data_IF_929294057019
#
_entry.id   IF_929294057019
#
_cell.length_a   1.000
_cell.length_b   1.000
_cell.length_c   1.000
_cell.angle_alpha   90.00
_cell.angle_beta   90.00
_cell.angle_gamma   90.00
#
_symmetry.space_group_name_H-M   'P 1'
#
loop_
_entity.id
_entity.type
_entity.pdbx_description
1 polymer ?
#
# COMPACT_ATOMS: atom_id res chain seq x y z
N UNK A 1 -23.97 13.18 -31.03
CA UNK A 1 -22.60 12.94 -29.88
C UNK A 1 -22.80 11.49 -29.83
N UNK A 2 -23.82 10.25 -29.77
CA UNK A 2 -23.87 9.06 -29.66
C UNK A 2 -23.42 8.51 -30.77
N UNK A 3 -23.26 9.38 -32.65
CA UNK A 3 -22.97 8.31 -33.24
C UNK A 3 -21.09 8.43 -33.29
N UNK A 4 -20.70 9.69 -33.10
CA UNK A 4 -19.28 9.43 -32.61
C UNK A 4 -18.92 8.42 -31.93
N UNK A 5 -19.56 7.71 -30.83
CA UNK A 5 -19.08 6.78 -29.78
C UNK A 5 -18.75 5.76 -30.18
N UNK A 6 -20.24 5.40 -31.13
CA UNK A 6 -20.45 4.17 -31.26
C UNK A 6 -19.29 3.89 -32.64
N UNK A 7 -18.78 5.09 -33.40
CA UNK A 7 -17.66 4.67 -34.38
C UNK A 7 -16.39 4.49 -34.33
N UNK A 8 -16.24 4.99 -32.47
CA UNK A 8 -14.92 5.10 -31.76
C UNK A 8 -14.62 3.84 -31.51
N UNK A 9 -15.82 3.20 -31.14
CA UNK A 9 -16.38 1.54 -30.52
C UNK A 9 -15.63 0.45 -31.33
N UNK A 10 -16.56 0.86 -32.27
CA UNK A 10 -16.23 0.24 -33.88
C UNK A 10 -14.56 -0.08 -34.55
N UNK A 11 -14.20 1.21 -34.29
CA UNK A 11 -12.92 1.47 -35.11
C UNK A 11 -12.25 0.38 -33.99
N UNK A 12 -12.24 0.66 -32.70
CA UNK A 12 -11.25 0.30 -31.35
C UNK A 12 -11.43 -1.03 -31.24
N UNK A 13 -13.11 -1.79 -31.77
CA UNK A 13 -13.09 -3.25 -31.83
C UNK A 13 -12.33 -3.75 -33.22
N UNK A 14 -12.07 -3.53 -34.30
CA UNK A 14 -12.02 -3.67 -35.98
C UNK A 14 -10.07 -3.61 -35.33
N UNK A 15 -9.65 -2.37 -34.73
CA UNK A 15 -7.98 -2.52 -34.19
C UNK A 15 -7.86 -3.73 -33.38
N UNK A 16 -8.62 -4.13 -32.07
CA UNK A 16 -8.41 -5.26 -31.46
C UNK A 16 -8.25 -6.81 -32.25
N UNK A 17 -9.70 -7.28 -33.13
CA UNK A 17 -9.41 -8.21 -33.79
C UNK A 17 -8.46 -8.13 -34.57
N UNK A 18 -7.57 -7.35 -35.24
CA UNK A 18 -6.65 -7.06 -36.00
C UNK A 18 -5.69 -7.04 -35.70
N UNK A 19 -5.29 -6.91 -34.58
CA UNK A 19 -4.42 -7.02 -33.36
C UNK A 19 -4.26 -8.71 -32.90
N UNK A 20 -5.20 -9.11 -32.85
CA UNK A 20 -5.30 -10.55 -32.43
C UNK A 20 -4.99 -11.13 -33.91
N UNK A 21 -5.32 -11.09 -35.11
CA UNK A 21 -5.41 -11.53 -35.77
C UNK A 21 -3.48 -12.15 -36.51
N UNK A 22 -2.88 -10.45 -36.19
CA UNK A 22 -1.68 -10.25 -36.75
C UNK A 22 -0.88 -11.41 -35.54
N UNK A 23 -1.03 -11.59 -34.59
CA UNK A 23 -0.03 -12.22 -33.92
C UNK A 23 0.33 -13.73 -34.81
N UNK A 24 -0.15 -14.52 -35.12
CA UNK A 24 -0.09 -15.76 -36.56
C UNK A 24 0.81 -15.46 -37.17
N UNK A 25 0.53 -13.98 -37.81
CA UNK A 25 1.26 -13.75 -38.92
C UNK A 25 2.66 -13.09 -38.15
N UNK A 26 2.90 -12.49 -37.44
CA UNK A 26 4.44 -12.58 -36.72
C UNK A 26 5.06 -13.32 -36.08
N UNK A 27 4.41 -14.42 -35.89
CA UNK A 27 5.04 -15.78 -35.69
C UNK A 27 5.69 -16.57 -36.74
N UNK A 28 4.27 -16.40 -37.58
CA UNK A 28 5.02 -17.10 -38.77
C UNK A 28 6.33 -16.98 -39.53
N UNK A 29 6.61 -15.18 -39.31
CA UNK A 29 7.46 -14.74 -39.92
C UNK A 29 8.90 -15.57 -39.38
N UNK A 30 8.84 -15.96 -38.47
CA UNK A 30 10.27 -16.47 -37.62
C UNK A 30 10.38 -17.94 -38.24
N UNK A 31 11.87 -17.95 -38.02
CA UNK A 31 12.80 -19.14 -38.86
C UNK A 31 12.80 -20.16 -37.44
N UNK A 32 12.72 -21.40 -38.01
CA UNK A 32 12.80 -22.79 -37.01
C UNK A 32 14.39 -22.52 -36.24
N UNK A 33 15.19 -21.70 -37.18
CA UNK A 33 16.25 -21.33 -36.76
C UNK A 33 16.72 -20.13 -36.12
N UNK A 34 15.69 -19.02 -35.62
CA UNK A 34 16.04 -17.84 -35.26
C UNK A 34 15.57 -17.95 -33.54
N UNK A 35 16.86 -16.98 -33.22
CA UNK A 35 17.03 -17.12 -32.06
C UNK A 35 15.90 -16.89 -30.83
N UNK A 36 16.31 -17.40 -29.84
CA UNK A 36 15.09 -17.75 -28.67
C UNK A 36 14.66 -16.02 -28.55
N UNK A 37 15.41 -15.43 -28.09
CA UNK A 37 15.93 -13.87 -27.58
C UNK A 37 14.89 -13.10 -28.81
N UNK A 38 15.02 -13.09 -30.07
CA UNK A 38 14.64 -12.45 -31.35
C UNK A 38 12.83 -12.82 -31.09
N UNK A 39 12.77 -14.30 -30.79
CA UNK A 39 11.26 -14.42 -30.88
C UNK A 39 10.77 -13.89 -29.75
N UNK A 40 11.28 -13.91 -28.71
CA UNK A 40 10.33 -13.30 -27.16
C UNK A 40 10.30 -11.62 -27.38
N UNK A 41 11.43 -11.29 -28.26
CA UNK A 41 11.33 -9.53 -28.61
C UNK A 41 9.80 -9.49 -29.43
N UNK A 42 9.82 -9.97 -30.64
CA UNK A 42 8.58 -10.04 -31.65
C UNK A 42 7.79 -10.20 -30.52
N UNK A 43 7.51 -11.52 -29.67
CA UNK A 43 6.51 -11.61 -28.64
C UNK A 43 5.72 -10.35 -28.01
N UNK A 44 6.83 -10.06 -27.08
CA UNK A 44 6.83 -9.02 -26.39
C UNK A 44 6.27 -7.70 -27.01
N UNK A 45 6.58 -7.00 -28.63
CA UNK A 45 6.27 -6.18 -29.31
C UNK A 45 5.02 -6.13 -29.72
N UNK A 46 4.74 -7.52 -29.69
CA UNK A 46 2.81 -7.66 -30.24
C UNK A 46 2.07 -8.14 -28.87
N UNK A 47 2.27 -8.61 -27.71
CA UNK A 47 1.89 -8.14 -26.13
C UNK A 47 1.74 -6.92 -25.96
N UNK A 48 2.38 -5.52 -26.30
CA UNK A 48 2.41 -4.04 -26.07
C UNK A 48 1.61 -3.94 -26.91
N UNK A 49 1.35 -4.46 -28.27
CA UNK A 49 0.20 -3.68 -29.27
C UNK A 49 -1.26 -4.38 -28.85
N UNK A 50 -1.07 -5.77 -28.43
CA UNK A 50 -2.74 -5.88 -28.06
C UNK A 50 -2.94 -5.27 -26.70
N UNK A 51 -1.93 -4.92 -25.69
CA UNK A 51 -2.31 -4.36 -24.28
C UNK A 51 -2.87 -2.92 -24.74
N UNK A 52 -2.01 -2.35 -25.78
CA UNK A 52 -2.78 -0.92 -26.44
C UNK A 52 -4.41 -0.90 -26.89
N UNK A 53 -4.56 -1.55 -27.55
CA UNK A 53 -5.73 -2.16 -28.54
C UNK A 53 -7.04 -2.53 -27.12
N UNK A 54 -6.74 -3.31 -26.84
CA UNK A 54 -7.70 -3.80 -25.13
C UNK A 54 -8.02 -2.44 -24.35
N UNK A 55 -6.69 -1.25 -23.97
CA UNK A 55 -7.09 -0.16 -23.51
C UNK A 55 -8.16 0.49 -23.99
N UNK A 56 -7.40 0.54 -25.37
CA UNK A 56 -8.19 1.91 -26.46
C UNK A 56 -10.12 1.30 -26.43
N UNK A 57 -10.03 -0.51 -27.11
CA UNK A 57 -10.96 -0.14 -26.54
C UNK A 57 -12.07 -0.44 -25.19
N UNK A 58 -11.71 -0.51 -24.47
CA UNK A 58 -12.38 -0.16 -22.94
C UNK A 58 -13.05 1.26 -23.56
N UNK A 59 -11.15 2.06 -23.02
CA UNK A 59 -12.14 3.40 -22.88
C UNK A 59 -12.70 3.99 -23.94
N UNK A 60 -12.90 3.71 -25.62
CA UNK A 60 -13.73 4.10 -26.40
C UNK A 60 -15.40 3.25 -26.14
N UNK A 61 -14.89 2.11 -25.10
CA UNK A 61 -16.83 1.41 -24.76
C UNK A 61 -17.30 2.46 -24.11
N UNK A 62 -16.66 2.99 -22.33
CA UNK A 62 -16.54 3.98 -21.50
C UNK A 62 -17.20 4.96 -22.05
N UNK A 63 -16.42 5.56 -22.97
CA UNK A 63 -16.69 6.79 -23.69
C UNK A 63 -17.92 7.80 -23.41
N UNK A 64 -19.05 6.32 -24.15
CA UNK A 64 -20.16 7.35 -24.22
C UNK A 64 -21.04 7.14 -22.64
N UNK A 65 -20.79 6.03 -21.88
CA UNK A 65 -21.23 6.18 -20.29
C UNK A 65 -20.85 7.64 -19.89
N UNK A 66 -19.56 7.68 -19.84
CA UNK A 66 -18.71 8.82 -19.07
C UNK A 66 -18.95 10.10 -19.36
N UNK A 67 -19.27 10.24 -20.88
CA UNK A 67 -19.86 11.37 -21.05
C UNK A 67 -21.12 11.51 -20.90
N UNK A 68 -22.21 11.00 -20.71
CA UNK A 68 -23.57 10.76 -20.24
C UNK A 68 -23.13 11.26 -18.53
N UNK A 69 -22.54 10.56 -18.01
CA UNK A 69 -22.33 10.33 -16.19
C UNK A 69 -21.64 12.33 -15.73
N UNK A 70 -20.94 12.60 -16.77
CA UNK A 70 -20.11 13.85 -16.35
C UNK A 70 -21.10 15.00 -16.87
N UNK A 71 -22.65 14.27 -17.91
CA UNK A 71 -23.27 16.03 -17.81
C UNK A 71 -24.15 16.25 -16.80
N UNK A 72 -24.48 14.81 -16.16
CA UNK A 72 -25.13 14.71 -15.19
C UNK A 72 -24.68 16.07 -13.71
N UNK A 73 -25.42 16.76 -13.18
CA UNK A 73 -25.51 17.19 -12.00
C UNK A 73 -24.53 16.84 -11.11
N UNK A 74 -23.80 17.38 -10.29
CA UNK A 74 -22.31 16.57 -9.46
C UNK A 74 -23.01 16.27 -8.50
N UNK A 75 -24.55 16.52 -7.65
CA UNK A 75 -25.11 15.79 -6.85
C UNK A 75 -25.42 14.24 -7.16
N UNK A 76 -26.04 14.23 -8.38
CA UNK A 76 -26.09 12.68 -9.10
C UNK A 76 -25.03 11.52 -9.21
N UNK A 77 -23.94 12.47 -9.76
CA UNK A 77 -22.78 11.97 -10.28
C UNK A 77 -21.86 11.49 -8.67
N UNK A 78 -22.23 11.82 -7.67
CA UNK A 78 -21.71 11.47 -6.37
C UNK A 78 -22.32 10.87 -5.86
N UNK A 79 -23.44 10.66 -6.27
CA UNK A 79 -24.60 9.22 -5.93
C UNK A 79 -24.28 8.28 -6.71
N UNK A 80 -24.08 8.14 -8.02
CA UNK A 80 -23.39 7.33 -9.02
C UNK A 80 -22.14 6.26 -8.49
N UNK A 81 -20.75 7.56 -7.74
CA UNK A 81 -19.76 7.07 -7.67
C UNK A 81 -19.45 6.53 -5.81
N UNK A 82 -20.68 6.91 -5.17
CA UNK A 82 -21.01 6.12 -3.76
C UNK A 82 -21.54 4.73 -4.47
N UNK A 83 -22.18 4.57 -4.94
CA UNK A 83 -22.40 2.93 -5.76
C UNK A 83 -21.30 1.97 -5.99
N UNK A 84 -20.27 3.22 -6.38
CA UNK A 84 -19.13 2.17 -6.57
C UNK A 84 -18.41 1.57 -5.64
N UNK A 85 -18.39 2.30 -4.60
CA UNK A 85 -17.73 1.91 -3.09
C UNK A 85 -18.19 1.16 -2.14
N UNK A 86 -19.69 1.05 -2.69
CA UNK A 86 -20.77 0.23 -1.65
C UNK A 86 -19.91 -1.15 -1.76
N UNK A 87 -19.68 -2.17 -0.46
CA UNK A 87 -19.29 -2.93 0.59
C UNK A 87 -20.57 -4.15 -0.45
N UNK A 88 -19.76 -5.30 -0.95
CA UNK A 88 -20.20 -6.45 -1.00
C UNK A 88 -19.28 -7.69 -0.45
N UNK A 89 -20.74 -8.61 0.22
CA UNK A 89 -19.32 -9.51 1.08
C UNK A 89 -18.32 -10.49 0.50
N UNK A 90 -18.34 -10.22 -0.78
CA UNK A 90 -17.41 -11.06 -1.78
C UNK A 90 -16.64 -10.60 -2.71
N UNK A 91 -16.69 -8.97 -2.18
CA UNK A 91 -16.11 -7.70 -3.38
C UNK A 91 -15.75 -6.23 -2.21
N UNK A 92 -14.79 -5.93 -1.53
CA UNK A 92 -14.92 -4.76 -0.92
C UNK A 92 -13.65 -3.94 -1.62
N UNK A 93 -14.62 -2.81 -2.33
CA UNK A 93 -13.77 -2.13 -3.61
C UNK A 93 -12.76 -1.27 -2.73
N UNK A 94 -12.93 -0.93 -1.76
CA UNK A 94 -12.34 0.07 -0.59
C UNK A 94 -11.30 -0.58 -0.06
N UNK A 95 -11.34 -1.93 0.36
CA UNK A 95 -10.22 -2.57 1.00
C UNK A 95 -9.57 -3.14 -0.25
N UNK A 96 -10.33 -3.25 -1.46
CA UNK A 96 -9.29 -3.64 -2.72
C UNK A 96 -8.51 -2.54 -3.49
N UNK A 97 -8.46 -1.39 -2.86
CA UNK A 97 -7.84 -0.41 -3.57
C UNK A 97 -6.88 0.38 -1.54
N UNK A 98 -6.99 -0.08 -0.73
CA UNK A 98 -6.20 0.10 0.22
C UNK A 98 -5.07 -1.10 0.50
N UNK A 99 -5.91 -2.05 -0.02
CA UNK A 99 -4.52 -3.38 -0.36
C UNK A 99 -3.69 -3.19 -0.87
N UNK A 100 -3.91 -2.66 -2.85
CA UNK A 100 -3.53 -2.86 -3.59
C UNK A 100 -2.84 -1.95 -4.27
N UNK A 101 -2.86 -0.70 -3.78
CA UNK A 101 -2.38 0.62 -3.87
C UNK A 101 -0.61 0.45 -4.82
N UNK A 102 -0.14 -0.03 -3.76
CA UNK A 102 1.16 -0.69 -4.44
C UNK A 102 1.42 -0.72 -6.31
N UNK A 103 0.38 -1.25 -7.02
CA UNK A 103 0.37 -1.81 -7.98
C UNK A 103 -0.78 -1.24 -9.42
N UNK A 104 -0.78 0.46 -9.00
CA UNK A 104 -1.14 1.58 -9.88
C UNK A 104 -0.40 1.62 -10.82
N UNK A 105 0.62 1.63 -11.10
CA UNK A 105 1.70 1.38 -12.31
C UNK A 105 1.98 0.30 -12.81
N UNK A 106 1.11 -1.09 -12.30
CA UNK A 106 1.81 -2.05 -12.78
C UNK A 106 0.94 -1.68 -14.49
N UNK A 107 1.63 -2.80 -15.21
CA UNK A 107 0.66 -2.88 -16.67
C UNK A 107 -0.57 -4.24 -16.04
N UNK A 108 -1.59 -3.46 -16.86
CA UNK A 108 -2.61 -4.65 -16.25
C UNK A 108 -3.33 -5.58 -16.73
N UNK A 109 -1.89 -6.12 -17.27
CA UNK A 109 -2.21 -7.78 -17.81
C UNK A 109 -0.27 -8.28 -17.40
N UNK A 110 -0.27 -8.85 -17.73
CA UNK A 110 1.01 -9.83 -17.52
C UNK A 110 1.47 -10.49 -18.73
N UNK A 111 2.96 -9.94 -19.24
CA UNK A 111 3.58 -10.65 -20.39
C UNK A 111 4.50 -12.23 -20.36
N UNK A 112 3.93 -12.75 -20.58
CA UNK A 112 4.42 -14.20 -20.73
C UNK A 112 6.16 -14.21 -21.27
N UNK A 113 6.88 -14.73 -20.83
CA UNK A 113 7.84 -15.59 -21.72
C UNK A 113 7.82 -16.84 -22.09
N UNK A 114 6.71 -17.68 -22.36
CA UNK A 114 6.25 -18.77 -23.01
C UNK A 114 5.59 -18.62 -24.02
N UNK A 115 6.16 -18.10 -25.18
CA UNK A 115 5.86 -17.71 -26.08
C UNK A 115 4.84 -18.76 -27.11
N UNK A 116 4.36 -19.58 -26.87
CA UNK A 116 3.49 -20.98 -27.33
C UNK A 116 2.02 -20.85 -26.47
N UNK A 117 2.10 -19.66 -25.04
CA UNK A 117 0.71 -19.53 -24.73
C UNK A 117 0.20 -18.00 -25.05
N UNK A 118 -1.01 -17.98 -25.23
CA UNK A 118 -1.27 -16.22 -25.30
C UNK A 118 -1.03 -15.65 -23.68
N UNK A 119 0.05 -14.52 -24.40
CA UNK A 119 0.79 -13.72 -23.59
C UNK A 119 -0.38 -13.19 -22.04
N UNK A 120 -1.78 -13.67 -22.27
CA UNK A 120 -2.87 -12.79 -21.49
C UNK A 120 -3.94 -13.22 -21.47
N UNK A 121 -3.63 -14.96 -21.06
CA UNK A 121 -5.42 -15.95 -20.56
C UNK A 121 -5.09 -15.80 -18.87
N UNK A 122 -4.31 -16.02 -18.72
CA UNK A 122 -4.09 -15.76 -17.09
C UNK A 122 -4.04 -14.39 -16.81
N UNK A 123 -5.34 -13.52 -16.59
CA UNK A 123 -4.97 -12.46 -15.43
C UNK A 123 -4.06 -13.65 -14.39
N UNK A 124 -3.20 -12.78 -14.31
CA UNK A 124 -2.35 -13.72 -12.76
C UNK A 124 -2.89 -14.01 -11.89
N UNK A 125 -3.06 -15.13 -11.44
CA UNK A 125 -4.15 -15.73 -10.05
C UNK A 125 -3.75 -14.95 -8.69
N UNK A 126 -2.50 -13.94 -8.82
CA UNK A 126 -1.65 -13.47 -7.77
C UNK A 126 -1.72 -12.05 -7.59
N UNK A 127 -1.78 -10.76 -8.82
CA UNK A 127 -2.08 -9.89 -8.77
C UNK A 127 -3.14 -9.10 -8.41
N UNK A 128 -3.54 -9.34 -7.36
CA UNK A 128 -5.06 -8.38 -6.53
C UNK A 128 -4.44 -7.13 -7.37
N UNK A 129 -5.46 -6.40 -7.18
CA UNK A 129 -5.61 -4.71 -8.32
C UNK A 129 -6.62 -4.27 -7.70
N UNK A 130 -6.20 -2.68 -7.68
CA UNK A 130 -7.13 -1.77 -7.63
C UNK A 130 -8.22 -1.93 -8.38
N UNK A 131 -9.37 -1.38 -8.19
CA UNK A 131 -10.93 -1.37 -9.12
C UNK A 131 -10.80 -0.53 -10.12
N UNK A 132 -11.02 -1.09 -11.13
CA UNK A 132 -10.43 -0.64 -12.87
C UNK A 132 -11.35 0.93 -13.21
N UNK A 133 -12.54 1.31 -12.19
CA UNK A 133 -12.92 2.32 -12.16
C UNK A 133 -11.89 3.38 -11.31
N UNK A 134 -10.89 3.09 -10.97
CA UNK A 134 -10.31 4.97 -10.68
C UNK A 134 -8.92 4.67 -11.47
N UNK A 135 -9.03 3.93 -12.73
CA UNK A 135 -8.19 3.96 -13.26
C UNK A 135 -8.55 4.77 -14.44
N UNK A 136 -7.87 6.30 -15.14
CA UNK A 136 -7.96 7.03 -15.90
C UNK A 136 -7.55 6.43 -17.28
N UNK A 137 -7.06 5.55 -17.37
CA UNK A 137 -7.22 4.47 -19.02
C UNK A 137 -7.98 3.74 -19.28
N UNK A 138 -9.02 3.50 -18.36
CA UNK A 138 -10.61 3.25 -18.51
C UNK A 138 -11.74 4.25 -18.35
N UNK A 139 -11.31 4.67 -17.48
CA UNK A 139 -12.18 6.01 -17.32
C UNK A 139 -12.32 6.95 -17.70
N UNK A 140 -10.76 7.74 -18.05
CA UNK A 140 -10.12 8.90 -18.85
C UNK A 140 -10.11 9.84 -17.26
N UNK A 141 -9.26 11.10 -17.49
CA UNK A 141 -8.70 11.10 -16.03
C UNK A 141 -9.88 12.12 -15.26
N UNK A 142 -10.81 13.30 -15.85
CA UNK A 142 -11.58 13.66 -15.37
C UNK A 142 -12.55 12.51 -14.31
N UNK A 143 -13.34 11.06 -14.84
CA UNK A 143 -13.92 10.50 -13.83
C UNK A 143 -13.53 10.00 -12.96
N UNK A 144 -12.11 9.32 -13.78
CA UNK A 144 -11.29 8.45 -12.45
C UNK A 144 -10.90 9.31 -11.00
N UNK A 145 -10.47 11.13 -11.55
CA UNK A 145 -10.29 11.71 -10.38
C UNK A 145 -11.47 12.16 -10.03
N UNK A 146 -12.44 12.07 -10.26
CA UNK A 146 -14.14 12.26 -9.67
C UNK A 146 -14.87 11.61 -8.64
N UNK A 147 -14.22 10.32 -8.65
CA UNK A 147 -14.53 8.61 -8.31
C UNK A 147 -13.23 8.77 -7.10
N UNK A 148 -12.00 8.78 -7.41
CA UNK A 148 -11.13 9.12 -6.17
C UNK A 148 -11.25 10.27 -5.06
N UNK A 149 -12.07 11.40 -5.62
CA UNK A 149 -12.25 12.85 -4.56
C UNK A 149 -13.50 12.21 -4.10
N UNK A 150 -14.75 11.13 -4.52
CA UNK A 150 -15.33 10.47 -3.90
C UNK A 150 -15.27 9.42 -2.68
N UNK A 151 -14.19 8.51 -3.13
CA UNK A 151 -13.69 8.17 -2.01
C UNK A 151 -13.23 8.40 -1.14
N UNK A 152 -12.16 9.65 -1.21
CA UNK A 152 -11.60 10.29 -0.41
C UNK A 152 -12.31 11.15 0.74
N UNK A 153 -13.56 11.51 0.53
CA UNK A 153 -14.70 12.27 1.23
C UNK A 153 -15.25 11.24 2.02
N UNK A 154 -14.95 9.91 1.64
CA UNK A 154 -16.06 8.91 2.38
C UNK A 154 -15.30 7.94 3.15
N UNK A 155 -14.35 7.54 2.92
CA UNK A 155 -13.57 6.43 3.02
C UNK A 155 -12.72 6.68 4.75
N UNK A 156 -13.29 5.65 5.65
CA UNK A 156 -13.13 6.20 7.09
C UNK A 156 -14.13 7.08 7.89
N UNK A 157 -14.99 8.02 7.34
CA UNK A 157 -15.67 8.66 7.85
C UNK A 157 -16.95 8.51 8.73
N UNK A 158 -17.32 7.25 7.90
CA UNK A 158 -18.49 6.17 8.75
C UNK A 158 -17.72 5.69 9.98
N UNK A 159 -17.81 5.74 10.94
CA UNK A 159 -17.39 4.53 12.15
C UNK A 159 -18.01 3.83 12.54
N UNK A 160 -19.71 3.97 11.85
CA UNK A 160 -20.47 3.17 12.79
C UNK A 160 -20.65 1.55 12.59
N UNK A 161 -20.89 0.63 13.63
CA UNK A 161 -21.22 -0.77 12.83
C UNK A 161 -22.18 -0.60 11.49
N UNK A 162 -21.66 -2.11 11.10
CA UNK A 162 -22.24 -2.66 10.05
C UNK A 162 -23.43 -3.35 10.70
N UNK A 163 -24.92 -3.61 9.72
CA UNK A 163 -25.32 -5.01 9.83
C UNK A 163 -25.36 -5.61 10.46
N UNK A 164 -23.74 -6.64 10.75
CA UNK A 164 -23.52 -7.59 11.42
C UNK A 164 -22.68 -7.40 12.81
N UNK A 165 -22.51 -6.05 12.53
CA UNK A 165 -21.96 -5.43 14.37
C UNK A 165 -20.51 -5.55 14.45
N UNK A 166 -19.72 -5.52 12.86
CA UNK A 166 -18.66 -5.03 12.37
C UNK A 166 -18.33 -3.46 12.40
N UNK A 167 -17.03 -2.59 13.36
CA UNK A 167 -16.93 -2.13 12.93
C UNK A 167 -16.05 -1.95 11.52
N UNK A 168 -16.31 -0.08 10.99
CA UNK A 168 -15.59 -0.36 9.21
C UNK A 168 -13.81 -0.07 10.14
N UNK A 169 -13.03 -0.08 9.24
CA UNK A 169 -11.30 0.19 8.86
C UNK A 169 -11.76 1.52 9.16
N UNK A 170 -11.31 1.96 10.48
CA UNK A 170 -10.57 3.19 10.88
C UNK A 170 -8.86 3.43 10.31
N UNK A 171 -8.46 2.28 9.78
CA UNK A 171 -7.14 2.90 9.34
C UNK A 171 -6.52 2.56 8.23
N UNK A 172 -5.18 2.88 8.23
CA UNK A 172 -4.49 2.34 6.39
C UNK A 172 -3.02 2.50 6.65
N UNK A 173 -2.77 0.98 7.09
CA UNK A 173 -1.42 0.30 7.15
C UNK A 173 -0.50 0.42 5.92
N UNK A 174 0.85 0.80 6.80
CA UNK A 174 2.02 0.96 5.18
C UNK A 174 3.13 0.42 5.73
N UNK A 175 3.64 -0.42 4.93
CA UNK A 175 5.14 -0.90 5.68
C UNK A 175 6.02 0.58 5.07
N UNK A 176 7.34 0.02 6.09
CA UNK A 176 8.44 1.00 5.84
C UNK A 176 9.00 1.33 4.06
N UNK A 177 9.14 0.50 3.90
CA UNK A 177 9.54 0.26 2.05
C UNK A 177 8.44 1.33 1.17
N UNK A 178 7.30 1.24 1.56
CA UNK A 178 6.29 1.78 0.66
C UNK A 178 5.81 3.72 1.25
N UNK A 179 6.52 3.99 2.19
CA UNK A 179 6.25 5.21 2.64
C UNK A 179 6.31 6.08 1.59
N UNK A 180 7.40 6.14 1.07
CA UNK A 180 7.97 7.12 -0.24
C UNK A 180 6.91 7.22 -1.19
N UNK A 181 6.18 6.05 -1.40
CA UNK A 181 5.08 6.14 -2.84
C UNK A 181 3.87 6.22 -2.09
N UNK A 182 3.97 6.29 -1.22
CA UNK A 182 2.25 6.56 -0.05
C UNK A 182 2.12 8.20 -0.57
N UNK A 183 3.55 8.78 0.00
CA UNK A 183 3.15 10.57 0.06
C UNK A 183 3.62 10.96 -1.22
N UNK A 184 4.21 10.42 -2.71
CA UNK A 184 4.40 10.90 -3.61
C UNK A 184 3.88 10.03 -5.16
N UNK A 185 3.50 8.72 -4.50
CA UNK A 185 3.20 8.36 -5.90
C UNK A 185 1.74 8.85 -6.46
N UNK A 186 1.71 9.76 -7.39
CA UNK A 186 -0.01 10.27 -7.77
C UNK A 186 -0.77 8.84 -8.53
N UNK A 187 -1.35 8.75 -7.57
CA UNK A 187 -2.86 7.61 -8.10
C UNK A 187 -3.37 7.53 -9.18
N UNK A 188 -3.08 6.57 -10.37
CA UNK A 188 -3.20 6.14 -11.78
C UNK A 188 -3.09 7.58 -12.34
N UNK A 189 -1.82 8.43 -11.70
CA UNK A 189 -1.55 9.38 -12.41
C UNK A 189 -2.60 10.69 -12.65
N UNK A 190 -3.65 10.64 -11.31
CA UNK A 190 -4.73 11.76 -12.14
C UNK A 190 -4.43 12.98 -11.33
N UNK A 191 -3.26 13.16 -10.68
CA UNK A 191 -3.08 14.51 -9.74
C UNK A 191 -3.00 13.98 -7.98
N UNK A 192 -3.45 12.83 -7.44
CA UNK A 192 -3.99 13.00 -6.04
C UNK A 192 -2.81 11.46 -5.40
N UNK A 193 -2.67 11.70 -4.05
CA UNK A 193 -1.65 10.38 -3.62
C UNK A 193 -2.55 9.86 -2.51
N UNK A 194 -1.69 8.68 -2.16
CA UNK A 194 -2.65 7.48 -1.38
C UNK A 194 -2.46 8.49 0.32
N UNK A 195 -1.51 9.58 0.54
CA UNK A 195 -1.95 9.87 1.94
C UNK A 195 -2.64 11.21 1.68
N UNK A 196 -3.73 11.76 0.52
CA UNK A 196 -4.06 12.81 0.32
C UNK A 196 -6.01 11.81 0.11
N UNK A 197 -5.51 10.48 -0.34
CA UNK A 197 -7.27 9.51 -0.44
C UNK A 197 -7.79 8.99 1.11
N UNK A 198 -6.43 8.54 1.79
CA UNK A 198 -6.42 8.31 3.43
C UNK A 198 -6.69 9.36 3.94
N UNK A 199 -7.15 10.63 3.84
CA UNK A 199 -6.80 11.37 4.66
C UNK A 199 -7.52 11.84 5.95
N UNK A 200 -8.81 10.68 5.97
CA UNK A 200 -9.68 10.30 7.08
C UNK A 200 -10.08 9.05 7.91
N UNK A 201 -8.55 8.00 7.55
CA UNK A 201 -7.87 7.27 8.18
C UNK A 201 -6.65 8.11 8.91
N UNK A 202 -6.77 6.84 10.17
CA UNK A 202 -5.30 6.81 10.95
C UNK A 202 -4.21 6.15 10.05
N UNK A 203 -3.21 6.55 10.08
CA UNK A 203 -2.02 5.84 9.55
C UNK A 203 -1.35 4.76 10.47
N UNK A 204 -0.92 3.45 9.92
CA UNK A 204 -0.19 2.34 10.83
C UNK A 204 1.07 2.42 9.68
N UNK A 205 2.28 2.52 10.76
CA UNK A 205 3.47 2.47 9.83
C UNK A 205 4.50 1.51 10.27
N UNK A 206 4.61 0.50 9.34
CA UNK A 206 5.20 -1.06 9.82
C UNK A 206 6.46 -0.89 9.59
N UNK A 207 7.36 -0.54 10.37
CA UNK A 207 8.94 -0.96 10.27
C UNK A 207 9.19 -2.25 10.97
N UNK A 208 9.47 -3.30 9.46
CA UNK A 208 9.40 -4.42 9.86
C UNK A 208 11.26 -5.14 10.27
N UNK A 209 11.48 -5.14 10.95
CA UNK A 209 12.79 -5.39 11.85
C UNK A 209 14.11 -6.69 10.59
N UNK A 210 12.72 -7.35 10.72
CA UNK A 210 13.36 -9.62 9.99
C UNK A 210 13.74 -9.12 8.44
N UNK A 211 12.79 -8.05 7.24
CA UNK A 211 13.60 -8.08 6.36
C UNK A 211 14.62 -7.43 5.95
N UNK A 212 14.92 -6.48 6.90
CA UNK A 212 16.73 -5.80 6.74
C UNK A 212 17.78 -7.31 6.74
N UNK A 213 17.87 -8.04 6.72
CA UNK A 213 18.44 -9.40 6.64
C UNK A 213 18.00 -10.64 5.41
N UNK A 214 17.07 -10.17 5.09
CA UNK A 214 16.96 -11.37 3.72
C UNK A 214 17.64 -11.35 2.62
N UNK A 215 18.37 -11.69 1.90
CA UNK A 215 18.54 -11.57 0.65
C UNK A 215 17.23 -11.28 -0.44
N UNK A 216 17.33 -10.21 -1.09
CA UNK A 216 15.84 -10.11 -2.14
C UNK A 216 16.17 -11.63 -3.60
N UNK A 217 17.00 -12.08 -3.68
CA UNK A 217 17.15 -12.94 -4.81
C UNK A 217 17.75 -14.24 -3.99
N UNK A 218 17.93 -15.42 -4.74
CA UNK A 218 18.51 -16.87 -5.01
C UNK A 218 19.64 -16.47 -5.68
N UNK A 219 20.28 -15.42 -5.91
CA UNK A 219 21.51 -15.17 -6.57
C UNK A 219 21.65 -14.25 -5.63
N UNK A 220 21.45 -13.38 -5.06
CA UNK A 220 22.37 -12.97 -3.62
C UNK A 220 22.24 -13.86 -2.54
N UNK A 221 21.21 -14.49 -2.09
CA UNK A 221 21.33 -16.07 -1.29
C UNK A 221 22.72 -16.89 -1.70
N UNK A 222 23.00 -17.03 -2.93
CA UNK A 222 24.44 -17.58 -3.33
C UNK A 222 25.79 -16.91 -3.06
N UNK A 223 25.29 -15.89 -3.57
CA UNK A 223 26.67 -14.62 -3.49
C UNK A 223 27.08 -14.21 -2.16
N UNK A 224 25.94 -14.19 -0.90
CA UNK A 224 26.28 -14.09 0.32
C UNK A 224 26.89 -14.68 0.89
N UNK A 225 27.08 -16.34 0.51
CA UNK A 225 27.89 -17.50 0.85
C UNK A 225 29.10 -17.53 0.61
N UNK A 226 29.48 -16.39 -0.79
CA UNK A 226 30.42 -16.36 -0.81
C UNK A 226 31.68 -14.72 0.07
N UNK A 227 30.92 -14.06 0.36
CA UNK A 227 31.10 -12.48 0.60
C UNK A 227 31.05 -12.36 2.27
N UNK A 228 31.95 -12.08 2.67
CA UNK A 228 32.28 -11.84 4.35
C UNK A 228 31.87 -10.46 4.54
N UNK A 229 31.18 -10.60 5.88
CA UNK A 229 30.82 -9.77 6.55
C UNK A 229 30.82 -8.05 6.56
N UNK A 230 31.69 -7.41 5.45
CA UNK A 230 31.94 -6.06 4.89
C UNK A 230 30.91 -5.96 4.19
N UNK A 231 30.32 -6.71 3.50
CA UNK A 231 28.77 -6.85 1.98
C UNK A 231 27.71 -6.08 3.09
N UNK A 232 27.22 -6.97 4.24
CA UNK A 232 26.09 -6.33 4.52
C UNK A 232 25.97 -5.13 5.39
N UNK A 233 27.40 -5.10 6.04
CA UNK A 233 26.79 -3.26 6.85
C UNK A 233 27.37 -2.32 5.70
N UNK A 234 27.36 -2.51 3.91
CA UNK A 234 27.09 -1.42 3.23
C UNK A 234 25.80 -1.39 2.70
N UNK A 235 24.97 -2.77 2.55
CA UNK A 235 23.37 -3.11 2.41
C UNK A 235 23.00 -2.65 3.35
N UNK A 236 23.14 -2.39 4.76
CA UNK A 236 22.08 -2.26 6.03
C UNK A 236 22.17 -0.33 5.58
N UNK A 237 23.68 -0.01 5.80
CA UNK A 237 23.66 1.57 5.34
C UNK A 237 22.93 2.43 4.86
N UNK A 238 22.90 1.51 3.48
CA UNK A 238 21.68 2.23 2.28
C UNK A 238 20.52 2.26 2.50
N UNK A 239 19.75 1.29 2.97
CA UNK A 239 18.63 0.54 3.36
C UNK A 239 18.36 2.08 4.34
N UNK A 240 19.08 1.93 5.67
CA UNK A 240 18.54 3.09 6.29
C UNK A 240 19.20 4.09 5.57
N UNK A 241 19.87 4.38 5.17
CA UNK A 241 19.99 5.92 4.44
C UNK A 241 18.60 6.36 3.50
N UNK A 242 17.85 5.12 2.54
CA UNK A 242 16.80 5.36 1.86
C UNK A 242 15.14 5.44 3.14
N UNK A 243 15.16 4.74 4.14
CA UNK A 243 14.48 5.09 5.04
C UNK A 243 14.18 6.28 5.78
N UNK A 244 15.49 6.26 5.68
CA UNK A 244 15.60 7.49 6.38
C UNK A 244 15.09 9.36 5.32
N UNK A 245 15.63 8.75 3.99
CA UNK A 245 14.75 9.65 3.32
C UNK A 245 13.15 9.61 2.85
N UNK A 246 12.50 8.59 3.27
CA UNK A 246 11.25 8.13 3.68
C UNK A 246 10.78 8.70 4.54
N UNK A 247 11.38 8.99 5.58
CA UNK A 247 10.83 9.08 7.13
C UNK A 247 10.81 11.09 6.71
N UNK A 248 11.98 11.37 6.07
CA UNK A 248 11.74 12.78 5.75
C UNK A 248 10.72 13.12 5.01
N UNK A 249 10.40 12.64 4.22
CA UNK A 249 9.14 12.99 3.29
C UNK A 249 8.50 12.82 3.91
N UNK A 250 7.93 11.44 4.63
CA UNK A 250 6.60 11.65 5.46
C UNK A 250 6.12 12.59 6.65
N UNK A 251 7.41 13.28 7.57
CA UNK A 251 7.23 14.07 8.33
C UNK A 251 7.02 15.54 7.63
N UNK A 252 7.47 15.06 6.33
CA UNK A 252 7.00 16.47 5.60
C UNK A 252 5.60 16.86 5.46
N UNK A 253 4.85 15.49 5.19
CA UNK A 253 3.10 15.99 5.03
C UNK A 253 2.39 17.14 6.19
N UNK A 254 1.95 17.82 5.37
CA UNK A 254 0.83 18.31 6.53
C UNK A 254 0.32 18.12 7.41
N UNK A 255 0.18 18.17 8.45
CA UNK A 255 -1.27 17.58 9.80
C UNK A 255 -2.46 17.85 9.10
N UNK A 256 -3.26 17.04 9.13
CA UNK A 256 -5.05 16.60 8.19
C UNK A 256 -5.23 16.69 9.85
N UNK A 257 -6.85 16.67 9.91
CA UNK A 257 -7.89 16.71 11.01
C UNK A 257 -8.44 15.56 9.78
N UNK A 258 -9.16 14.20 10.87
CA UNK A 258 -10.01 13.76 10.26
C UNK A 258 -11.30 14.29 10.59
N UNK A 259 -12.45 13.62 9.81
CA UNK A 259 -13.87 14.05 9.89
C UNK A 259 -14.15 12.72 10.25
N UNK A 260 -15.19 12.46 10.76
CA UNK A 260 -15.63 11.32 11.60
C UNK A 260 -16.99 11.23 11.86
N UNK A 261 -17.80 10.82 11.77
CA UNK A 261 -19.66 10.61 12.15
C UNK A 261 -20.16 9.32 12.82
N UNK A 262 -20.11 9.44 14.38
CA UNK A 262 -20.14 8.74 15.26
C UNK A 262 -21.55 8.34 16.12
N UNK A 263 -22.44 9.20 15.40
CA UNK A 263 -23.75 8.75 16.21
C UNK A 263 -24.90 8.77 15.44
N UNK A 264 -25.83 7.78 14.98
CA UNK A 264 -27.28 7.15 14.19
C UNK A 264 -27.83 8.28 15.07
N UNK A 265 -28.12 9.09 16.14
CA UNK A 265 -29.06 9.84 16.17
C UNK A 265 -28.88 10.90 16.21
N UNK A 266 -27.66 11.88 16.00
CA UNK A 266 -27.68 13.30 16.00
C UNK A 266 -26.79 13.57 14.40
N UNK A 267 -26.10 12.43 13.67
CA UNK A 267 -25.18 12.62 13.04
C UNK A 267 -24.09 14.15 12.54
N UNK A 268 -23.62 14.06 14.01
CA UNK A 268 -22.84 14.78 14.73
C UNK A 268 -21.62 14.63 13.83
N UNK A 269 -21.05 15.36 13.13
CA UNK A 269 -19.17 15.58 12.65
C UNK A 269 -18.55 15.68 13.95
N UNK A 270 -17.49 14.72 13.84
CA UNK A 270 -16.39 14.68 15.18
C UNK A 270 -15.63 15.30 14.57
N UNK A 271 -14.67 16.53 14.27
CA UNK A 271 -13.31 16.46 13.95
C UNK A 271 -12.23 16.64 14.56
N UNK A 272 -11.09 15.35 14.47
CA UNK A 272 -10.10 15.55 15.46
C UNK A 272 -8.80 15.02 14.33
N UNK A 273 -7.74 14.90 15.52
CA UNK A 273 -6.80 14.83 14.72
C UNK A 273 -6.42 13.63 14.24
N UNK A 274 -5.54 13.31 12.87
CA UNK A 274 -5.31 11.75 12.51
C UNK A 274 -4.27 11.59 13.18
N UNK A 275 -4.22 10.49 13.94
CA UNK A 275 -3.48 9.77 14.14
C UNK A 275 -2.22 8.77 13.67
N UNK A 276 -1.33 8.59 14.04
CA UNK A 276 -0.10 7.95 13.18
C UNK A 276 0.57 7.23 14.41
N UNK A 277 0.12 6.02 13.95
CA UNK A 277 0.84 4.39 14.51
C UNK A 277 2.49 4.31 13.77
N UNK A 278 3.28 4.79 14.64
CA UNK A 278 4.89 4.05 14.35
C UNK A 278 4.65 2.57 14.89
N UNK A 279 4.74 1.54 14.12
CA UNK A 279 4.74 0.14 14.84
C UNK A 279 5.99 -0.32 14.18
N UNK A 280 6.56 -0.66 15.13
CA UNK A 280 7.65 -1.78 15.05
C UNK A 280 7.57 -2.93 15.45
N UNK A 281 7.85 -3.62 13.99
CA UNK A 281 7.28 -5.24 14.30
C UNK A 281 8.74 -6.41 13.98
N UNK A 282 8.53 -7.47 14.45
CA UNK A 282 9.64 -8.12 14.64
C UNK A 282 9.59 -9.55 14.69
N UNK A 283 9.17 -10.66 13.96
CA UNK A 283 8.91 -11.90 14.34
C UNK A 283 10.33 -12.55 14.93
N UNK A 284 11.50 -12.60 15.04
CA UNK A 284 12.76 -12.70 15.39
C UNK A 284 12.85 -12.63 17.10
N UNK A 285 13.87 -13.00 17.81
CA UNK A 285 13.87 -12.94 19.04
C UNK A 285 14.16 -11.12 19.17
N UNK A 286 13.98 -10.11 18.03
CA UNK A 286 14.52 -8.85 18.86
C UNK A 286 15.90 -8.96 19.07
N UNK A 287 16.40 -9.86 19.18
CA UNK A 287 18.24 -9.88 19.47
C UNK A 287 19.16 -9.07 18.52
N UNK A 288 18.55 -9.28 17.38
CA UNK A 288 19.07 -8.41 16.02
C UNK A 288 19.66 -7.23 16.08
N UNK A 289 20.59 -6.88 15.60
CA UNK A 289 21.22 -5.24 15.52
C UNK A 289 20.53 -4.35 15.09
N UNK A 290 19.59 -4.53 14.10
CA UNK A 290 18.58 -3.61 13.79
C UNK A 290 17.80 -2.84 14.55
N UNK A 291 17.12 -3.07 15.92
CA UNK A 291 16.27 -2.84 16.71
C UNK A 291 16.99 -1.03 16.77
N UNK A 292 18.33 -0.50 17.47
CA UNK A 292 18.84 0.49 17.83
C UNK A 292 18.50 1.44 16.59
N UNK A 293 18.49 1.08 14.99
CA UNK A 293 18.75 2.18 14.15
C UNK A 293 16.99 2.23 13.82
N UNK A 294 16.10 1.33 13.67
CA UNK A 294 14.95 1.51 13.30
C UNK A 294 14.61 1.91 15.22
N UNK A 295 15.08 2.32 16.11
CA UNK A 295 14.29 2.99 17.30
C UNK A 295 14.55 4.46 16.75
N UNK A 296 15.93 4.38 16.53
CA UNK A 296 16.14 5.62 16.53
C UNK A 296 15.57 6.97 14.84
N UNK A 297 14.95 6.02 13.94
CA UNK A 297 14.39 6.79 12.85
C UNK A 297 13.22 6.34 13.41
N UNK A 298 12.54 5.65 14.20
CA UNK A 298 10.68 6.07 15.28
C UNK A 298 11.01 7.41 16.03
N UNK A 299 11.97 6.99 16.81
CA UNK A 299 12.02 8.40 17.84
C UNK A 299 12.56 9.68 16.52
N UNK A 300 12.86 9.51 15.34
CA UNK A 300 12.89 10.85 14.65
C UNK A 300 11.60 10.97 14.13
N UNK A 301 10.85 9.99 13.70
CA UNK A 301 9.47 10.04 12.73
C UNK A 301 8.47 10.61 13.95
N UNK A 302 8.46 10.09 15.34
CA UNK A 302 7.57 10.36 16.64
C UNK A 302 7.55 12.06 16.32
N UNK A 303 9.30 12.79 16.95
CA UNK A 303 9.57 14.03 17.29
C UNK A 303 8.64 15.26 15.81
N UNK A 304 9.28 14.31 14.63
CA UNK A 304 9.35 15.11 13.49
C UNK A 304 7.33 15.08 13.10
N UNK A 305 6.71 14.36 13.44
CA UNK A 305 5.08 14.09 13.14
C UNK A 305 4.71 15.20 14.39
N UNK A 306 4.85 15.36 15.31
CA UNK A 306 4.62 15.63 16.76
C UNK A 306 4.64 17.31 16.48
N UNK A 307 5.90 17.84 16.31
CA UNK A 307 6.25 19.12 16.09
C UNK A 307 5.49 19.40 14.81
N UNK A 308 5.07 18.75 13.94
CA UNK A 308 3.84 19.19 12.79
C UNK A 308 2.17 18.92 13.26
N UNK A 309 2.19 18.62 14.19
CA UNK A 309 0.78 18.72 14.67
C UNK A 309 0.11 17.26 14.55
N UNK A 310 0.55 15.95 14.67
CA UNK A 310 -0.02 15.06 14.28
C UNK A 310 -0.10 14.36 16.03
N UNK A 311 -1.19 13.48 16.31
CA UNK A 311 -1.14 12.79 17.03
C UNK A 311 -0.32 11.28 16.82
N UNK A 312 0.49 11.28 17.63
CA UNK A 312 1.54 9.77 17.35
C UNK A 312 1.81 9.09 18.15
N UNK A 313 1.47 7.75 18.45
CA UNK A 313 2.07 6.56 18.95
C UNK A 313 2.79 5.92 18.84
N UNK A 314 3.48 4.88 19.55
CA UNK A 314 4.66 4.03 19.01
C UNK A 314 4.32 2.93 19.98
N UNK A 315 4.09 1.82 18.59
CA UNK A 315 3.89 -0.06 19.48
C UNK A 315 4.83 -0.29 19.14
N UNK A 316 5.10 -1.33 19.72
CA UNK A 316 5.87 -2.53 19.66
C UNK A 316 5.43 -4.11 19.48
N UNK A 317 5.35 -4.62 18.47
CA UNK A 317 4.97 -5.87 18.44
C UNK A 317 5.79 -6.85 18.26
N UNK A 318 6.19 -8.00 18.94
CA UNK A 318 7.19 -8.97 18.90
C UNK A 318 6.52 -10.75 19.04
N UNK A 319 6.33 -11.10 18.01
CA UNK A 319 5.70 -12.66 17.79
C UNK A 319 6.67 -13.74 19.12
N UNK A 320 8.13 -13.72 18.30
CA UNK A 320 8.99 -14.83 19.34
C UNK A 320 8.71 -14.30 20.84
N UNK A 321 8.93 -13.41 21.16
CA UNK A 321 8.48 -13.01 23.24
C UNK A 321 7.25 -12.84 23.07
N UNK A 322 6.22 -12.80 22.10
CA UNK A 322 4.56 -12.65 22.35
C UNK A 322 4.37 -11.58 23.16
N UNK A 323 5.56 -9.94 22.70
CA UNK A 323 5.17 -8.84 22.94
C UNK A 323 4.01 -7.83 22.10
N UNK A 324 2.93 -7.09 22.72
CA UNK A 324 2.26 -6.42 21.90
C UNK A 324 1.91 -5.42 23.04
N UNK A 325 2.93 -4.03 22.73
CA UNK A 325 2.91 -2.79 23.76
C UNK A 325 2.33 -1.80 22.86
N UNK A 326 1.53 -1.00 23.10
CA UNK A 326 1.47 0.53 23.03
C UNK A 326 2.29 1.34 23.84
N UNK A 327 2.87 2.68 23.34
CA UNK A 327 3.28 3.43 24.39
C UNK A 327 2.65 4.81 23.95
N UNK A 328 1.86 5.19 24.49
CA UNK A 328 1.15 6.74 24.73
C UNK A 328 1.70 7.20 24.99
N UNK A 329 1.51 8.67 25.53
CA UNK A 329 2.25 10.37 25.22
C UNK A 329 2.79 10.46 27.10
N UNK A 330 2.27 9.44 27.99
CA UNK A 330 2.21 9.52 29.21
C UNK A 330 3.82 9.05 29.59
N UNK A 331 4.45 7.63 28.18
CA UNK A 331 5.22 7.04 28.07
C UNK A 331 6.82 7.52 29.02
N UNK A 332 7.15 9.33 28.41
CA UNK A 332 7.68 10.10 28.39
C UNK A 332 8.20 10.74 29.51
N UNK A 333 6.85 10.67 30.55
CA UNK A 333 7.63 11.24 32.14
C UNK A 333 7.76 9.65 33.40
N UNK A 334 7.84 8.81 32.45
CA UNK A 334 7.72 7.44 33.59
C UNK A 334 9.20 7.40 33.96
N UNK A 335 9.46 7.14 35.20
CA UNK A 335 10.17 6.85 35.70
C UNK A 335 10.83 5.34 35.86
N UNK A 336 12.32 4.82 36.10
CA UNK A 336 12.99 3.76 36.86
C UNK A 336 12.03 2.62 37.22
N UNK A 337 10.85 3.26 37.92
CA UNK A 337 10.61 2.63 38.59
C UNK A 337 8.78 1.74 37.91
N UNK A 338 8.33 3.15 37.73
CA UNK A 338 7.40 3.19 35.76
C UNK A 338 7.72 2.08 35.09
N UNK A 339 8.78 1.99 34.60
CA UNK A 339 9.31 1.26 33.41
C UNK A 339 9.78 -0.31 34.38
N UNK A 340 9.74 -0.59 35.27
CA UNK A 340 10.36 -1.56 35.89
C UNK A 340 9.08 -2.71 36.31
N UNK A 341 7.69 -1.47 37.09
CA UNK A 341 6.48 -2.27 37.23
C UNK A 341 5.99 -2.33 36.31
N UNK A 342 5.87 -1.96 34.80
CA UNK A 342 4.74 -2.12 33.77
C UNK A 342 5.36 -3.08 32.83
N UNK A 343 6.52 -3.89 33.12
CA UNK A 343 7.18 -4.99 32.35
C UNK A 343 6.10 -5.75 32.42
N UNK A 344 5.51 -6.18 33.88
CA UNK A 344 4.63 -7.79 34.05
C UNK A 344 3.07 -7.32 33.43
N UNK A 345 2.73 -5.97 32.98
CA UNK A 345 1.27 -5.74 33.22
C UNK A 345 0.96 -5.60 31.82
N UNK A 346 1.31 -4.94 30.82
CA UNK A 346 1.37 -4.37 29.64
C UNK A 346 1.75 -5.97 28.18
N UNK A 347 0.46 -6.56 28.14
CA UNK A 347 0.51 -6.90 26.50
C UNK A 347 1.40 -8.36 26.07
N UNK A 348 1.40 -9.03 27.10
CA UNK A 348 1.91 -10.38 27.37
C UNK A 348 0.91 -11.89 27.25
N UNK A 349 0.91 -12.21 26.40
CA UNK A 349 -0.39 -13.40 25.63
C UNK A 349 -0.09 -14.84 26.72
N UNK A 350 0.65 -15.17 27.53
CA UNK A 350 1.18 -16.30 28.16
C UNK A 350 1.37 -16.37 29.53
N UNK A 351 0.98 -17.10 30.31
CA UNK A 351 0.75 -17.63 31.73
C UNK A 351 2.09 -18.28 32.20
N UNK A 352 3.08 -19.14 30.92
CA UNK A 352 3.68 -20.22 30.73
C UNK A 352 4.72 -19.88 29.67
N UNK A 353 6.33 -19.52 30.38
CA UNK A 353 7.14 -19.40 29.59
C UNK A 353 8.49 -19.96 29.73
N UNK A 354 9.57 -20.06 28.92
CA UNK A 354 10.34 -20.67 29.63
C UNK A 354 11.74 -20.10 29.61
N UNK A 355 12.33 -20.02 30.76
CA UNK A 355 13.22 -18.86 31.19
C UNK A 355 14.20 -18.42 30.48
N UNK A 356 14.29 -19.01 29.56
CA UNK A 356 14.93 -18.04 28.14
C UNK A 356 14.32 -16.96 27.13
N UNK A 357 13.05 -17.37 27.43
CA UNK A 357 12.07 -16.44 26.66
C UNK A 357 12.02 -15.06 27.69
N UNK A 358 12.18 -15.37 29.21
CA UNK A 358 11.65 -14.49 30.13
C UNK A 358 13.09 -13.24 30.13
N UNK A 359 14.21 -14.13 30.03
CA UNK A 359 15.80 -13.33 29.81
C UNK A 359 15.36 -12.39 28.81
N UNK A 360 15.48 -12.82 27.36
CA UNK A 360 15.06 -12.32 26.38
C UNK A 360 13.63 -11.28 26.15
N UNK A 361 12.74 -11.34 26.99
CA UNK A 361 11.68 -10.36 26.97
C UNK A 361 12.27 -9.02 28.03
N UNK A 362 12.68 -9.50 29.10
CA UNK A 362 13.70 -8.11 29.98
C UNK A 362 14.51 -7.40 28.77
N UNK A 363 15.71 -8.28 28.61
CA UNK A 363 16.22 -7.56 27.36
C UNK A 363 16.05 -6.67 26.20
N UNK A 364 14.90 -7.06 25.80
CA UNK A 364 14.29 -6.37 24.88
C UNK A 364 13.33 -5.09 25.00
N UNK A 365 12.94 -5.22 26.67
CA UNK A 365 12.29 -4.38 27.46
C UNK A 365 13.07 -3.17 27.42
N UNK A 366 14.53 -3.36 28.19
CA UNK A 366 15.01 -2.31 28.65
C UNK A 366 15.74 -1.56 27.29
N UNK A 367 15.91 -2.01 26.39
CA UNK A 367 16.56 -1.84 24.71
C UNK A 367 15.69 -0.94 24.07
N UNK A 368 14.30 -1.27 24.04
CA UNK A 368 13.56 -0.09 23.95
C UNK A 368 13.63 0.94 24.67
N UNK A 369 13.43 0.80 26.09
CA UNK A 369 13.49 1.55 27.03
C UNK A 369 14.55 2.77 26.47
N UNK A 370 16.35 2.08 26.35
CA UNK A 370 16.83 3.02 26.09
C UNK A 370 17.33 3.15 24.66
N UNK A 371 16.35 2.93 23.46
CA UNK A 371 16.77 3.63 22.30
C UNK A 371 15.58 4.21 21.97
N UNK A 372 14.54 4.19 22.29
CA UNK A 372 13.12 4.80 21.91
C UNK A 372 13.27 6.10 23.16
N UNK A 373 13.83 5.93 24.02
CA UNK A 373 13.17 6.94 25.04
C UNK A 373 14.58 7.45 26.19
N UNK A 374 15.81 7.17 25.66
CA UNK A 374 17.02 6.94 26.61
C UNK A 374 17.70 8.47 25.94
N UNK A 375 17.34 8.89 24.82
CA UNK A 375 18.18 9.90 24.05
C UNK A 375 17.07 11.19 24.16
N UNK A 376 16.79 11.27 25.35
CA UNK A 376 15.95 12.90 25.45
C UNK A 376 16.64 13.83 26.72
#
# INVERSE_FOLDING_TARGET
MSSISDHAQEHAEQQLVQTILERKHALSRLKPETPHSEVLSCHHDWADKLHAAILNYMRDANTALIARILKLPRELRDAIYMYLWDFEPDNDPNAALLEHWGAFDDAWFYKSEDVSNSPWLDSPKTIERPPYFVDKAFMGPVAAREILECFRDVVGRDQRPDDSGNLPDDQCTINDLSILDFVTKDVFGVGMTMEELTRNLNISIQFNADYMFEPESLEEMQNSMASTRGSNIGKRSEFYAKLNGYATAFIGIPATNRIITADEITSDLYVGPRLVTLEIFDESDCSDSALPDISSLVVRMYKGLRANGFEVNIRCLCDFIQLNVQFEDDVWGWTDADWENKLPGKGWFADYLEDSVIETRTRVWLQLREYLFGNN
#
